data_IF_671627871809
#
_entry.id   IF_671627871809
#
_cell.length_a   1.000
_cell.length_b   1.000
_cell.length_c   1.000
_cell.angle_alpha   90.00
_cell.angle_beta   90.00
_cell.angle_gamma   90.00
#
_symmetry.space_group_name_H-M   'P 1'
#
loop_
_entity.id
_entity.type
_entity.pdbx_description
1 polymer ?
#
# COMPACT_ATOMS: atom_id res chain seq x y z
N UNK A 1 -0.89 -15.85 3.94
CA UNK A 1 -0.88 -15.76 2.49
C UNK A 1 0.22 -14.82 2.14
N UNK A 2 0.86 -14.15 2.26
CA UNK A 2 2.22 -13.36 1.59
C UNK A 2 3.27 -13.90 2.48
N UNK A 3 4.52 -14.28 1.79
CA UNK A 3 5.57 -14.40 2.51
C UNK A 3 6.53 -14.28 1.78
N UNK A 4 7.38 -13.65 2.01
CA UNK A 4 9.09 -12.93 1.47
C UNK A 4 9.84 -13.70 2.65
N UNK A 5 10.70 -14.35 1.73
CA UNK A 5 12.17 -15.12 2.74
C UNK A 5 13.80 -14.92 1.41
N UNK A 6 14.17 -14.03 2.41
CA UNK A 6 15.78 -13.61 2.06
C UNK A 6 15.80 -12.69 0.65
N UNK A 7 14.48 -11.63 0.70
CA UNK A 7 15.19 -11.50 -0.45
C UNK A 7 15.64 -10.17 -0.48
N UNK A 8 16.41 -10.01 -1.52
CA UNK A 8 17.54 -9.23 -2.63
C UNK A 8 17.10 -8.62 -3.31
N UNK A 9 17.06 -7.21 -3.82
CA UNK A 9 16.90 -6.20 -4.97
C UNK A 9 17.75 -5.50 -4.90
N UNK A 10 18.22 -5.27 -6.24
CA UNK A 10 19.66 -4.24 -6.85
C UNK A 10 19.04 -2.87 -7.73
N UNK A 11 19.64 -2.27 -7.80
CA UNK A 11 19.49 -1.10 -8.72
C UNK A 11 20.64 -0.38 -9.07
N UNK A 12 21.60 -1.73 -10.30
CA UNK A 12 22.44 -1.76 -11.20
C UNK A 12 23.60 -2.59 -9.65
N UNK A 13 24.77 -1.45 -9.19
CA UNK A 13 25.47 -2.04 -7.90
C UNK A 13 24.87 -1.80 -6.79
N UNK A 14 23.85 -0.89 -6.50
CA UNK A 14 23.48 -0.56 -4.91
C UNK A 14 22.46 -1.71 -4.71
N UNK A 15 22.46 -2.35 -3.77
CA UNK A 15 21.35 -3.03 -2.92
C UNK A 15 21.13 -2.63 -2.05
N UNK A 16 19.54 -2.77 -2.40
CA UNK A 16 18.71 -1.80 -1.75
C UNK A 16 17.67 -2.32 -0.81
N UNK A 17 17.75 -3.95 -1.24
CA UNK A 17 17.20 -5.13 -0.04
C UNK A 17 17.51 -5.55 0.23
N UNK A 18 18.24 -5.99 1.71
CA UNK A 18 19.51 -7.13 1.83
C UNK A 18 19.06 -8.26 2.88
N UNK A 19 18.35 -9.04 2.09
CA UNK A 19 17.94 -10.08 2.98
C UNK A 19 16.59 -10.15 3.96
N UNK A 20 15.80 -9.51 3.15
CA UNK A 20 14.20 -9.21 3.48
C UNK A 20 13.35 -10.43 4.19
N UNK A 21 12.89 -10.75 5.32
CA UNK A 21 12.31 -11.68 5.67
C UNK A 21 10.86 -11.07 6.37
N UNK A 22 9.50 -11.14 6.19
CA UNK A 22 8.65 -10.99 6.30
C UNK A 22 7.63 -12.26 6.27
N UNK A 23 5.98 -11.77 6.67
CA UNK A 23 5.10 -12.71 6.91
C UNK A 23 3.41 -11.49 6.67
N UNK A 24 2.73 -11.64 5.77
CA UNK A 24 1.31 -10.81 5.75
C UNK A 24 0.41 -11.88 6.03
N UNK A 25 -0.57 -12.26 7.07
CA UNK A 25 -1.70 -13.40 6.79
C UNK A 25 -2.97 -12.28 6.11
N UNK A 26 -3.86 -13.29 5.73
CA UNK A 26 -4.99 -13.10 5.46
C UNK A 26 -6.00 -12.00 6.79
N UNK A 27 -5.98 -11.06 5.81
CA UNK A 27 -7.21 -10.38 6.87
C UNK A 27 -6.22 -8.98 7.47
N UNK A 28 -5.31 -9.33 7.82
CA UNK A 28 -4.16 -8.82 8.83
C UNK A 28 -3.89 -7.35 8.19
N UNK A 29 -3.29 -5.94 8.66
CA UNK A 29 -3.02 -4.80 9.16
C UNK A 29 -1.54 -5.01 8.90
N UNK A 30 -0.60 -4.75 8.10
CA UNK A 30 0.53 -5.46 8.43
C UNK A 30 1.29 -4.27 8.19
N UNK A 31 2.22 -3.24 8.64
CA UNK A 31 2.92 -1.91 8.38
C UNK A 31 4.32 -1.93 8.74
N UNK A 32 4.94 -1.66 7.67
CA UNK A 32 6.52 -0.88 7.26
C UNK A 32 6.95 0.26 7.31
N UNK A 33 7.40 0.51 8.42
CA UNK A 33 8.38 1.81 8.85
C UNK A 33 9.68 1.61 8.72
N UNK A 34 10.23 2.95 8.57
CA UNK A 34 11.50 3.37 8.37
C UNK A 34 11.75 4.36 7.82
N UNK A 35 13.34 4.94 7.90
CA UNK A 35 13.34 6.16 7.04
C UNK A 35 13.27 6.57 5.13
N UNK A 36 13.39 7.44 5.02
CA UNK A 36 13.29 7.49 3.56
C UNK A 36 14.96 6.97 3.07
N UNK A 37 14.74 6.21 2.08
CA UNK A 37 15.86 5.85 1.60
C UNK A 37 16.02 3.71 2.43
N UNK A 38 15.06 3.37 3.02
CA UNK A 38 15.37 2.32 3.78
C UNK A 38 15.34 1.15 3.04
N UNK A 39 14.78 1.35 1.97
CA UNK A 39 14.13 0.41 1.12
C UNK A 39 12.74 0.00 0.76
N UNK A 40 11.75 0.63 1.69
CA UNK A 40 10.41 0.60 2.04
C UNK A 40 9.30 0.28 0.62
N UNK A 41 9.67 1.39 -0.37
CA UNK A 41 9.00 1.50 -1.66
C UNK A 41 9.90 0.37 -2.61
N UNK A 42 11.14 0.23 -2.41
CA UNK A 42 11.78 -1.03 -3.29
C UNK A 42 11.15 -2.63 -2.81
N UNK A 43 10.63 -2.74 -1.97
CA UNK A 43 10.02 -3.43 -1.59
C UNK A 43 8.54 -4.12 -2.18
N UNK A 44 7.77 -2.98 -1.90
CA UNK A 44 6.34 -3.04 -2.68
C UNK A 44 6.82 -3.06 -3.97
N UNK A 45 7.71 -2.46 -4.82
CA UNK A 45 7.85 -2.54 -6.22
C UNK A 45 7.97 -4.02 -6.60
N UNK A 46 8.96 -5.07 -5.71
CA UNK A 46 9.65 -6.21 -5.64
C UNK A 46 8.42 -7.18 -5.66
N UNK A 47 7.32 -6.90 -4.51
CA UNK A 47 6.45 -7.28 -4.27
C UNK A 47 5.60 -7.60 -5.92
N UNK A 48 5.64 -6.23 -6.05
CA UNK A 48 4.30 -6.00 -7.16
C UNK A 48 5.21 -6.14 -8.67
N UNK A 49 6.16 -6.80 -8.94
CA UNK A 49 7.14 -7.56 -10.08
C UNK A 49 7.69 -6.38 -10.96
N UNK A 50 7.45 -5.01 -10.42
CA UNK A 50 8.18 -3.98 -10.86
C UNK A 50 9.67 -3.97 -11.13
N UNK A 51 10.03 -4.40 -9.55
CA UNK A 51 11.47 -4.66 -9.54
C UNK A 51 11.61 -6.06 -9.73
N UNK A 52 12.87 -6.71 -9.77
CA UNK A 52 13.18 -7.87 -9.69
C UNK A 52 13.82 -8.19 -8.46
N UNK A 53 13.28 -9.51 -7.73
CA UNK A 53 14.25 -10.37 -6.66
C UNK A 53 15.39 -10.87 -7.41
N UNK A 54 16.63 -10.38 -7.07
CA UNK A 54 18.17 -11.33 -7.45
C UNK A 54 18.17 -12.38 -6.88
N UNK A 55 17.90 -12.43 -5.31
CA UNK A 55 17.99 -13.53 -4.77
C UNK A 55 16.43 -13.63 -3.95
N UNK A 56 16.18 -14.57 -3.05
CA UNK A 56 15.27 -15.13 -2.53
C UNK A 56 14.00 -15.58 -3.04
N UNK A 57 12.70 -15.50 -2.41
CA UNK A 57 11.66 -16.04 -2.53
C UNK A 57 10.33 -15.24 -2.24
N UNK A 58 9.34 -14.71 -3.01
CA UNK A 58 8.26 -14.28 -2.55
C UNK A 58 7.00 -15.17 -3.09
N UNK A 59 6.03 -15.82 -1.69
CA UNK A 59 4.87 -16.79 -1.73
C UNK A 59 3.58 -15.88 -1.76
N UNK A 60 2.70 -16.27 -2.73
CA UNK A 60 1.41 -15.45 -2.65
C UNK A 60 0.67 -16.62 -2.93
N UNK A 61 -0.37 -16.75 -1.76
CA UNK A 61 -1.25 -18.31 -2.05
C UNK A 61 -0.46 -19.53 -1.57
N UNK A 62 0.48 -19.93 -1.78
CA UNK A 62 1.71 -21.32 -2.17
C UNK A 62 1.79 -20.79 -3.69
N UNK A 63 1.56 -20.01 -4.15
CA UNK A 63 2.74 -19.59 -5.27
C UNK A 63 3.65 -18.75 -5.02
N UNK A 64 4.65 -19.26 -5.59
CA UNK A 64 6.13 -18.21 -5.78
C UNK A 64 5.60 -16.97 -7.08
N UNK A 65 5.91 -15.63 -6.73
CA UNK A 65 5.31 -14.67 -7.44
C UNK A 65 6.76 -14.12 -7.58
N UNK A 66 8.12 -14.31 -6.89
CA UNK A 66 9.19 -13.26 -7.38
C UNK A 66 9.52 -13.17 -9.61
N UNK A 67 9.50 -12.46 -9.54
CA UNK A 67 10.25 -12.21 -10.89
C UNK A 67 8.54 -12.18 -11.85
N UNK A 68 7.68 -12.40 -11.45
CA UNK A 68 6.37 -12.50 -12.07
C UNK A 68 5.84 -10.92 -12.90
N UNK A 69 5.40 -10.90 -13.97
CA UNK A 69 4.86 -9.79 -14.56
C UNK A 69 3.88 -8.79 -13.51
N UNK A 70 4.41 -7.70 -13.54
CA UNK A 70 2.77 -7.25 -12.95
C UNK A 70 1.47 -6.95 -13.03
N UNK A 71 1.23 -7.37 -14.13
CA UNK A 71 -0.14 -7.52 -14.61
C UNK A 71 -0.78 -8.95 -13.96
N UNK A 72 -0.13 -10.12 -14.26
CA UNK A 72 -0.37 -11.02 -13.33
C UNK A 72 -0.17 -11.29 -12.09
N UNK A 73 0.31 -10.89 -11.82
CA UNK A 73 0.37 -10.56 -9.86
C UNK A 73 -0.95 -9.83 -9.04
N UNK A 74 -1.35 -8.57 -10.49
CA UNK A 74 -2.92 -8.32 -10.15
C UNK A 74 -3.73 -9.05 -10.22
N UNK A 75 -3.40 -9.70 -11.49
CA UNK A 75 -4.83 -10.95 -11.69
C UNK A 75 -4.67 -12.55 -10.40
N UNK A 76 -3.84 -12.34 -9.91
CA UNK A 76 -3.83 -13.04 -8.55
C UNK A 76 -3.89 -12.11 -7.22
N UNK A 77 -4.63 -11.33 -7.22
CA UNK A 77 -5.34 -10.35 -6.06
C UNK A 77 -4.04 -9.54 -5.22
N UNK A 78 -2.37 -9.46 -6.03
CA UNK A 78 -2.02 -8.15 -5.33
C UNK A 78 -2.40 -6.85 -6.18
N UNK A 79 -2.60 -5.67 -5.63
CA UNK A 79 -2.71 -4.40 -6.18
C UNK A 79 -1.93 -3.37 -5.14
N UNK A 80 -1.45 -2.57 -6.05
CA UNK A 80 -0.19 -1.25 -5.39
C UNK A 80 -0.58 -0.22 -5.72
N UNK A 81 -0.98 0.76 -4.80
CA UNK A 81 -1.35 2.03 -5.13
C UNK A 81 0.25 2.76 -4.64
N UNK A 82 0.80 3.14 -5.66
CA UNK A 82 2.03 3.85 -5.52
C UNK A 82 2.21 4.80 -4.57
N UNK A 83 3.58 4.97 -4.49
CA UNK A 83 3.58 6.50 -3.83
C UNK A 83 3.66 7.67 -4.70
N UNK A 84 3.29 9.20 -4.80
CA UNK A 84 2.94 10.33 -5.82
C UNK A 84 1.23 10.04 -6.84
N UNK A 85 0.27 8.63 -5.87
CA UNK A 85 -1.11 8.57 -6.46
C UNK A 85 -1.42 8.03 -7.80
N UNK A 86 -0.36 8.57 -8.96
CA UNK A 86 -0.36 8.13 -10.24
C UNK A 86 -1.61 8.35 -10.59
N UNK A 87 -2.78 8.82 -10.49
CA UNK A 87 -3.75 8.85 -11.11
C UNK A 87 -3.42 9.68 -12.43
N UNK A 88 -5.14 9.25 -13.71
CA UNK A 88 -4.53 9.53 -14.92
C UNK A 88 -5.52 11.43 -14.42
N UNK A 89 -4.97 12.01 -14.63
CA UNK A 89 -4.85 13.65 -14.07
C UNK A 89 -5.88 14.36 -15.58
N UNK A 90 -6.06 13.77 -16.73
CA UNK A 90 -6.63 14.17 -18.23
C UNK A 90 -8.14 13.28 -18.32
N UNK A 91 -8.31 12.43 -17.60
CA UNK A 91 -9.21 11.09 -17.26
C UNK A 91 -10.62 11.45 -15.69
N UNK A 92 -11.54 11.37 -15.91
CA UNK A 92 -12.51 12.01 -15.30
C UNK A 92 -12.15 10.76 -13.90
N UNK A 93 -12.70 11.18 -13.03
CA UNK A 93 -12.71 10.14 -11.51
C UNK A 93 -13.50 8.67 -12.07
N UNK A 94 -14.81 8.56 -12.72
CA UNK A 94 -15.21 7.49 -13.33
C UNK A 94 -14.49 6.64 -14.04
N UNK A 95 -13.62 7.51 -14.75
CA UNK A 95 -12.84 6.40 -16.12
C UNK A 95 -11.54 5.89 -15.18
N UNK A 96 -11.28 7.12 -14.28
CA UNK A 96 -9.66 6.14 -13.96
C UNK A 96 -10.58 5.19 -12.53
N UNK A 97 -11.58 4.84 -12.54
CA UNK A 97 -11.97 3.93 -11.55
C UNK A 97 -12.47 2.46 -12.81
N UNK A 98 -12.98 3.04 -13.88
CA UNK A 98 -12.97 1.93 -14.91
C UNK A 98 -11.79 1.11 -15.69
N UNK A 99 -10.79 2.26 -15.60
CA UNK A 99 -9.06 1.45 -15.75
C UNK A 99 -9.07 0.12 -14.97
N UNK A 100 -9.26 0.69 -13.09
CA UNK A 100 -8.86 -0.30 -12.57
C UNK A 100 -9.88 -1.69 -12.11
N UNK A 101 -10.92 -1.78 -13.14
CA UNK A 101 -11.68 -2.76 -13.46
C UNK A 101 -11.34 -3.60 -14.29
N UNK A 102 -10.29 -3.31 -14.94
CA UNK A 102 -9.88 -3.96 -16.10
C UNK A 102 -9.44 -5.69 -16.31
N UNK A 103 -8.68 -6.19 -14.64
CA UNK A 103 -8.63 -7.40 -14.42
C UNK A 103 -9.62 -7.86 -14.17
N UNK A 104 -10.76 -6.82 -13.44
CA UNK A 104 -12.03 -7.94 -12.76
C UNK A 104 -13.12 -8.52 -13.69
N UNK A 105 -12.76 -9.50 -14.23
CA UNK A 105 -13.85 -9.91 -15.64
C UNK A 105 -14.43 -9.16 -16.82
N UNK A 106 -13.14 -8.38 -16.42
CA UNK A 106 -13.43 -7.26 -17.99
C UNK A 106 -14.37 -6.41 -17.51
N UNK A 107 -14.43 -5.83 -16.44
CA UNK A 107 -15.58 -4.85 -15.66
C UNK A 107 -17.16 -5.16 -16.04
N UNK A 108 -17.11 -6.73 -15.64
CA UNK A 108 -18.33 -7.54 -15.97
C UNK A 108 -19.51 -6.63 -14.53
N UNK A 109 -19.19 -6.29 -13.70
CA UNK A 109 -19.51 -5.65 -12.48
C UNK A 109 -19.51 -4.63 -12.21
N UNK A 110 -18.88 -3.90 -13.18
CA UNK A 110 -18.47 -2.13 -12.62
C UNK A 110 -19.05 -1.81 -12.45
N UNK A 111 -21.14 -1.44 -12.53
CA UNK A 111 -21.76 -0.84 -11.98
C UNK A 111 -22.08 -1.16 -10.16
N UNK A 112 -21.72 -1.95 -9.74
CA UNK A 112 -21.99 -2.45 -8.38
C UNK A 112 -20.51 -2.31 -7.76
N UNK A 113 -19.17 -2.57 -8.36
CA UNK A 113 -17.92 -2.36 -7.68
C UNK A 113 -17.19 -1.05 -7.42
N UNK A 114 -18.53 -0.11 -8.87
CA UNK A 114 -18.11 1.61 -8.22
C UNK A 114 -18.79 2.12 -7.12
N UNK A 115 -20.12 1.83 -7.26
CA UNK A 115 -21.21 1.58 -6.16
C UNK A 115 -19.89 1.52 -4.62
N UNK A 116 -19.30 0.39 -4.41
CA UNK A 116 -18.44 0.35 -3.55
C UNK A 116 -17.63 1.05 -2.77
N UNK A 117 -17.36 1.47 -3.60
CA UNK A 117 -15.95 2.61 -4.18
C UNK A 117 -16.61 3.99 -3.71
N UNK A 118 -17.67 4.43 -4.07
CA UNK A 118 -18.52 5.44 -3.56
C UNK A 118 -18.90 5.86 -2.54
N UNK A 119 -19.30 4.51 -1.96
CA UNK A 119 -19.86 4.36 -0.67
C UNK A 119 -18.99 4.95 0.40
N UNK A 120 -17.16 4.29 -0.05
CA UNK A 120 -16.60 4.20 0.54
C UNK A 120 -15.92 5.61 0.63
N UNK A 121 -15.92 6.31 -0.32
CA UNK A 121 -15.33 7.79 -0.79
C UNK A 121 -16.59 8.64 -1.73
N UNK A 122 -17.62 9.24 -0.31
CA UNK A 122 -18.20 10.01 -1.31
C UNK A 122 -18.58 10.93 -2.30
N UNK A 123 -17.19 11.93 -2.13
CA UNK A 123 -16.50 13.02 -2.81
C UNK A 123 -16.43 12.46 -3.98
N UNK A 124 -16.17 10.77 -3.99
CA UNK A 124 -15.68 10.61 -5.52
C UNK A 124 -16.91 10.60 -6.45
N UNK A 125 -18.15 9.88 -5.75
CA UNK A 125 -19.34 10.13 -6.71
C UNK A 125 -19.91 11.28 -6.96
N UNK A 126 -19.69 12.51 -5.69
CA UNK A 126 -20.31 13.88 -6.17
C UNK A 126 -19.49 14.72 -7.32
N UNK A 127 -18.39 14.08 -7.75
CA UNK A 127 -16.93 14.55 -8.54
C UNK A 127 -16.99 13.36 -9.70
N UNK A 128 -18.00 12.64 -9.93
CA UNK A 128 -17.72 11.10 -10.98
C UNK A 128 -17.44 11.82 -12.54
N UNK A 129 -17.83 12.97 -12.80
CA UNK A 129 -17.51 13.55 -13.73
C UNK A 129 -16.44 14.44 -14.42
N UNK A 130 -15.50 15.00 -13.45
CA UNK A 130 -14.63 15.89 -13.07
C UNK A 130 -13.22 15.20 -13.33
N UNK A 131 -12.51 15.54 -13.66
CA UNK A 131 -11.07 15.18 -14.31
C UNK A 131 -10.68 15.04 -12.69
N UNK A 132 -9.35 14.18 -12.93
CA UNK A 132 -8.41 13.98 -11.74
C UNK A 132 -7.44 14.89 -11.43
N UNK A 133 -7.24 15.31 -12.51
CA UNK A 133 -6.06 16.60 -12.52
C UNK A 133 -6.36 17.98 -11.59
N UNK A 134 -7.55 18.65 -11.23
CA UNK A 134 -7.85 19.25 -10.63
C UNK A 134 -8.47 18.87 -9.06
N UNK A 135 -8.33 17.70 -8.50
CA UNK A 135 -8.75 17.18 -7.43
C UNK A 135 -7.66 17.75 -6.58
N UNK A 136 -8.38 17.89 -4.79
CA UNK A 136 -7.09 17.82 -3.81
C UNK A 136 -6.49 16.78 -4.00
N UNK A 137 -5.28 16.52 -2.78
CA UNK A 137 -4.15 15.78 -2.67
C UNK A 137 -4.97 14.66 -2.38
N UNK A 138 -5.78 14.86 -1.08
CA UNK A 138 -6.29 13.78 -0.36
C UNK A 138 -7.51 13.00 -1.42
N UNK A 139 -8.20 13.88 -2.21
CA UNK A 139 -9.71 13.22 -3.29
C UNK A 139 -8.31 12.20 -3.94
N UNK A 140 -7.53 13.07 -4.83
CA UNK A 140 -6.48 12.09 -5.50
C UNK A 140 -6.25 10.96 -4.72
N UNK A 141 -5.60 10.84 -3.79
CA UNK A 141 -5.41 9.84 -3.10
C UNK A 141 -6.57 8.84 -2.57
N UNK A 142 -7.86 9.33 -2.64
CA UNK A 142 -8.83 8.25 -2.48
C UNK A 142 -8.77 7.80 -3.74
N UNK A 143 -9.24 8.34 -4.74
CA UNK A 143 -9.38 8.47 -6.32
C UNK A 143 -8.27 6.72 -6.52
N UNK A 144 -6.95 7.04 -6.01
CA UNK A 144 -5.85 5.72 -6.56
C UNK A 144 -6.36 5.22 -6.07
N UNK A 145 -6.69 5.03 -4.33
CA UNK A 145 -7.30 3.66 -3.32
C UNK A 145 -8.55 3.12 -3.98
N UNK A 146 -9.18 3.70 -4.79
CA UNK A 146 -10.42 3.51 -5.00
C UNK A 146 -10.35 2.21 -6.29
N UNK A 147 -9.60 3.20 -7.42
CA UNK A 147 -8.93 2.40 -8.45
C UNK A 147 -8.56 1.43 -8.53
N UNK A 148 -7.63 0.99 -7.30
CA UNK A 148 -7.08 0.02 -6.90
C UNK A 148 -8.00 -1.42 -6.36
N UNK A 149 -9.09 -0.91 -5.70
CA UNK A 149 -10.06 -1.92 -5.16
C UNK A 149 -11.28 -2.19 -6.45
N UNK A 150 -11.05 -1.53 -7.67
CA UNK A 150 -11.84 -1.60 -8.69
C UNK A 150 -11.36 -3.28 -9.31
N UNK A 151 -10.04 -3.74 -8.60
CA UNK A 151 -9.42 -5.12 -9.55
C UNK A 151 -9.86 -6.16 -8.28
N UNK A 152 -10.81 -5.96 -7.09
CA UNK A 152 -11.29 -6.84 -6.68
C UNK A 152 -9.84 -7.71 -6.15
N UNK A 153 -9.15 -6.66 -5.00
CA UNK A 153 -7.93 -7.46 -4.61
C UNK A 153 -7.77 -8.08 -3.40
N UNK A 154 -7.34 -9.19 -2.96
CA UNK A 154 -7.09 -10.06 -2.32
C UNK A 154 -6.04 -9.36 -1.29
N UNK A 155 -4.70 -8.47 -1.61
CA UNK A 155 -3.83 -7.72 -1.34
C UNK A 155 -3.56 -6.22 -1.39
N UNK A 156 -3.66 -5.41 -0.61
CA UNK A 156 -3.59 -3.41 -1.19
C UNK A 156 -2.37 -3.50 -0.56
N UNK A 157 -1.42 -3.32 -1.48
CA UNK A 157 -0.11 -2.63 -0.91
C UNK A 157 0.10 -1.38 -0.81
N UNK A 158 -0.04 0.11 -0.02
CA UNK A 158 -0.12 1.34 -0.37
C UNK A 158 1.39 1.85 0.53
N UNK A 159 2.04 2.62 -0.93
CA UNK A 159 2.87 3.06 -0.54
C UNK A 159 2.85 4.56 -0.29
N UNK A 160 3.15 4.96 0.90
CA UNK A 160 3.29 6.61 1.87
C UNK A 160 1.96 6.83 1.54
N UNK A 161 0.31 6.45 1.98
CA UNK A 161 -0.92 6.93 1.49
C UNK A 161 -0.82 8.58 2.24
N UNK A 162 0.04 8.66 2.92
CA UNK A 162 -0.73 10.08 4.41
C UNK A 162 0.57 11.47 3.49
N UNK A 163 1.44 10.61 2.14
CA UNK A 163 2.42 11.39 1.94
C UNK A 163 1.61 12.85 1.06
N UNK A 164 1.88 14.06 1.95
CA UNK A 164 1.27 15.82 1.00
C UNK A 164 -0.01 16.07 1.34
N UNK A 165 -0.31 15.25 2.25
CA UNK A 165 -2.18 15.34 2.66
C UNK A 165 -2.30 16.28 3.81
N UNK A 166 -3.11 16.87 3.61
CA UNK A 166 -3.64 17.58 4.66
C UNK A 166 -4.06 16.75 5.93
N UNK A 167 -4.04 17.58 7.00
CA UNK A 167 -3.88 16.11 7.92
C UNK A 167 -5.39 15.65 8.56
N UNK A 168 -6.27 16.50 8.19
CA UNK A 168 -7.70 16.21 8.16
C UNK A 168 -7.83 15.03 7.41
N UNK A 169 -7.77 15.32 6.08
CA UNK A 169 -7.96 14.04 4.97
C UNK A 169 -6.60 12.71 4.79
N UNK A 170 -5.86 13.16 6.02
CA UNK A 170 -5.02 11.58 6.30
C UNK A 170 -5.63 10.71 7.15
N UNK A 171 -6.48 11.37 8.57
CA UNK A 171 -7.24 10.84 9.02
C UNK A 171 -8.34 9.99 8.45
N UNK A 172 -9.27 10.36 7.28
CA UNK A 172 -10.26 10.14 6.92
C UNK A 172 -9.73 8.82 6.11
N UNK A 173 -8.16 8.89 5.23
CA UNK A 173 -7.59 7.60 4.32
C UNK A 173 -7.30 6.89 5.32
N UNK A 174 -6.94 6.99 6.62
CA UNK A 174 -6.51 5.73 7.77
C UNK A 174 -7.97 4.98 7.97
N UNK A 175 -8.70 5.96 8.28
CA UNK A 175 -10.47 5.11 8.92
C UNK A 175 -11.01 4.45 7.30
N UNK A 176 -10.62 4.78 6.15
CA UNK A 176 -10.81 4.20 4.65
C UNK A 176 -10.13 2.77 5.09
N UNK A 177 -9.17 3.17 5.00
CA UNK A 177 -7.86 1.89 4.96
C UNK A 177 -8.46 0.67 5.98
N UNK A 178 -8.92 0.84 7.09
CA UNK A 178 -9.24 0.31 8.40
C UNK A 178 -10.61 -0.29 7.99
N UNK A 179 -11.81 0.35 7.34
CA UNK A 179 -12.89 -0.10 6.73
C UNK A 179 -12.91 -0.98 5.63
N UNK A 180 -12.00 -0.69 4.44
CA UNK A 180 -11.86 -1.83 3.61
C UNK A 180 -11.18 -3.02 4.39
N UNK A 181 -10.08 -3.31 4.95
CA UNK A 181 -9.68 -4.22 6.04
C UNK A 181 -10.66 -4.98 6.57
N UNK A 182 -11.38 -4.43 7.27
CA UNK A 182 -12.52 -4.92 8.32
C UNK A 182 -13.82 -5.63 7.15
N UNK A 183 -14.27 -4.89 6.52
CA UNK A 183 -15.81 -4.87 5.94
C UNK A 183 -15.53 -5.84 4.91
N UNK A 184 -14.35 -5.26 3.82
CA UNK A 184 -14.40 -5.83 2.32
C UNK A 184 -13.17 -7.08 2.57
N UNK A 185 -12.50 -7.46 3.34
CA UNK A 185 -11.41 -8.66 4.17
C UNK A 185 -10.50 -8.69 3.74
N UNK A 186 -9.75 -7.55 2.58
CA UNK A 186 -9.02 -6.97 2.23
C UNK A 186 -7.77 -7.35 3.26
N UNK A 187 -6.86 -8.15 3.45
CA UNK A 187 -5.24 -7.34 3.60
C UNK A 187 -4.66 -6.52 3.57
N UNK A 188 -4.14 -5.88 4.03
CA UNK A 188 -3.47 -4.38 4.01
C UNK A 188 -1.89 -4.74 3.88
N UNK A 189 -0.70 -4.17 3.00
CA UNK A 189 0.46 -4.07 3.82
C UNK A 189 0.74 -2.30 3.53
N UNK A 190 0.59 -2.24 4.12
CA UNK A 190 1.45 -0.59 4.49
C UNK A 190 2.45 -0.07 4.68
N UNK A 191 2.90 1.00 3.50
CA UNK A 191 4.38 1.20 4.31
C UNK A 191 3.93 2.82 4.74
N UNK A 192 4.63 3.03 5.57
CA UNK A 192 4.43 4.57 5.49
C UNK A 192 6.06 5.03 6.29
N UNK A 193 6.14 6.34 6.25
CA UNK A 193 7.00 7.29 7.08
C UNK A 193 6.17 7.82 8.39
N UNK A 194 5.16 7.97 8.42
CA UNK A 194 4.19 8.36 9.68
C UNK A 194 4.04 7.09 10.49
N UNK A 195 5.03 6.66 11.31
CA UNK A 195 5.49 5.87 12.16
C UNK A 195 4.37 5.45 13.01
N UNK A 196 3.87 6.80 13.87
CA UNK A 196 2.41 6.57 14.76
C UNK A 196 1.32 6.13 14.27
N UNK A 197 0.98 6.94 13.12
CA UNK A 197 0.00 6.48 12.46
C UNK A 197 -0.27 5.23 11.79
N UNK A 198 0.98 4.68 11.28
CA UNK A 198 1.10 3.57 10.93
C UNK A 198 1.11 2.73 11.70
N UNK A 199 1.71 2.09 13.04
CA UNK A 199 1.29 1.45 14.21
C UNK A 199 0.48 1.22 14.65
N UNK A 200 -0.53 2.93 14.76
CA UNK A 200 -1.93 2.69 15.38
C UNK A 200 -3.06 2.02 14.57
N UNK A 201 -2.56 1.76 13.59
CA UNK A 201 -3.44 0.99 12.94
C UNK A 201 -3.02 -0.24 12.36
N UNK A 202 -1.71 -0.69 13.01
CA UNK A 202 -1.80 -1.71 12.54
C UNK A 202 -2.03 -3.30 13.06
N UNK A 203 -2.04 -4.58 13.09
CA UNK A 203 -1.94 -5.60 13.73
C UNK A 203 -0.56 -6.01 14.37
N UNK A 204 0.33 -6.01 13.19
CA UNK A 204 1.86 -5.97 13.32
C UNK A 204 2.44 -4.85 12.23
N UNK A 205 3.47 -4.38 13.22
CA UNK A 205 4.31 -4.13 11.88
C UNK A 205 6.25 -4.63 11.96
N UNK A 206 6.88 -4.16 10.87
CA UNK A 206 7.98 -4.25 10.85
C UNK A 206 9.04 -2.74 10.95
N UNK A 207 9.88 -3.02 11.09
CA UNK A 207 11.40 -1.79 11.28
C UNK A 207 12.10 -1.83 9.92
N UNK A 208 12.20 -1.15 8.76
CA UNK A 208 13.50 -1.66 7.66
C UNK A 208 14.43 -0.31 8.17
N UNK A 209 15.53 -0.74 8.52
CA UNK A 209 16.73 0.13 8.21
C UNK A 209 17.87 -0.63 7.34
N UNK A 210 18.04 -0.01 6.35
CA UNK A 210 19.09 0.08 5.29
C UNK A 210 18.96 -1.35 4.54
N UNK A 211 17.75 -1.65 4.22
CA UNK A 211 17.33 -2.75 3.20
C UNK A 211 17.28 -3.69 4.25
N UNK A 212 17.09 -3.94 5.70
CA UNK A 212 16.68 -4.99 6.79
C UNK A 212 15.82 -5.17 7.59
N UNK A 213 15.42 -5.72 7.88
CA UNK A 213 14.03 -6.03 9.06
C UNK A 213 14.65 -5.94 10.26
N UNK A 214 14.91 -5.17 11.02
CA UNK A 214 15.16 -4.83 12.16
C UNK A 214 14.65 -5.20 13.49
N UNK A 215 13.16 -5.09 13.62
CA UNK A 215 12.46 -5.10 14.35
C UNK A 215 11.13 -5.82 13.96
N UNK A 216 10.34 -5.95 14.53
CA UNK A 216 8.73 -6.60 14.65
C UNK A 216 8.02 -7.33 15.25
N UNK A 217 7.03 -7.12 15.39
CA UNK A 217 6.18 -7.06 16.81
C UNK A 217 4.68 -6.35 16.57
N UNK A 218 3.68 -6.11 17.35
CA UNK A 218 2.76 -5.86 17.41
C UNK A 218 2.89 -4.38 17.48
N UNK A 219 1.26 -3.68 16.12
CA UNK A 219 1.66 -2.35 16.22
C UNK A 219 1.14 -1.29 17.75
N UNK A 220 0.96 -2.06 18.45
CA UNK A 220 0.64 -1.42 19.88
C UNK A 220 1.88 -1.26 20.96
N UNK A 221 2.56 -2.45 20.68
CA UNK A 221 3.61 -2.59 21.61
C UNK A 221 5.03 -1.98 21.03
N UNK A 222 4.97 -1.77 19.35
CA UNK A 222 6.06 -1.24 18.89
C UNK A 222 5.55 0.26 19.29
N UNK A 223 4.05 1.05 19.25
CA UNK A 223 4.06 2.70 19.97
C UNK A 223 4.80 2.44 21.04
N UNK A 224 4.89 1.63 21.97
CA UNK A 224 4.78 1.80 23.53
C UNK A 224 7.00 1.78 23.52
N UNK A 225 7.46 1.35 22.43
CA UNK A 225 8.98 0.91 22.64
C UNK A 225 9.86 1.93 22.74
N UNK A 226 10.72 2.20 23.56
CA UNK A 226 11.75 3.91 23.78
C UNK A 226 12.09 3.83 22.46
N UNK A 227 12.99 2.66 21.98
CA UNK A 227 14.10 3.07 20.43
C UNK A 227 13.00 3.23 19.62
N UNK A 228 11.87 2.63 19.51
CA UNK A 228 11.10 3.56 18.27
C UNK A 228 10.43 5.05 18.34
N UNK A 229 10.07 4.99 19.53
CA UNK A 229 9.54 6.56 19.82
C UNK A 229 10.97 7.45 19.97
N UNK A 230 12.33 6.98 20.20
CA UNK A 230 13.53 8.03 20.01
C UNK A 230 13.75 8.12 18.38
N UNK A 231 13.49 7.09 17.74
CA UNK A 231 14.04 7.09 16.23
C UNK A 231 12.84 7.65 15.17
N UNK A 232 11.35 7.30 15.40
CA UNK A 232 10.64 7.47 14.62
C UNK A 232 9.18 8.57 14.96
N UNK A 233 9.07 8.47 16.42
CA UNK A 233 8.13 9.32 16.86
C UNK A 233 8.35 10.47 17.58
N UNK A 234 9.41 10.68 18.19
CA UNK A 234 10.06 12.00 18.52
C UNK A 234 10.87 12.63 18.12
N UNK A 235 11.43 11.79 16.47
CA UNK A 235 12.34 12.81 15.95
C UNK A 235 11.93 13.51 14.53
N UNK A 236 10.51 13.44 14.15
CA UNK A 236 9.80 14.69 13.38
C UNK A 236 9.63 15.55 13.45
N UNK A 237 10.25 16.51 14.53
CA UNK A 237 10.53 17.64 14.56
C UNK A 237 12.07 18.26 14.35
N UNK A 238 12.87 17.90 14.18
CA UNK A 238 14.41 18.17 13.61
C UNK A 238 14.38 18.11 12.18
N UNK A 239 14.34 18.96 11.38
CA UNK A 239 15.20 18.78 10.02
C UNK A 239 14.15 19.47 8.94
#
# INVERSE_FOLDING_TARGET
MLKISNVETFYGKIQALRGVDLDVNDGEIVSLIGSNGAGKSTLLMTISGVNKAKRGNIVFNGKNIENQAPHKIVDMGICQVPEGRRIFSRLTVEENLRLGAHSNEKGKYFENDIKEVYDLFPVLSDRKTQRGGPLSGGEQQMLAIGRALMSKPKVLLLDEPSLGIAPKLVNQIFVSIKNINKEKNVTIFLVEQNAKKALELADRAYVLVNGKVTIKGPGQELLKNKDIQAAYLEGGAKN
#
